data_IF_051106007709
#
_entry.id   IF_051106007709
#
_cell.length_a   1.000
_cell.length_b   1.000
_cell.length_c   1.000
_cell.angle_alpha   90.00
_cell.angle_beta   90.00
_cell.angle_gamma   90.00
#
_symmetry.space_group_name_H-M   'P 1'
#
loop_
_entity.id
_entity.type
_entity.pdbx_description
1 polymer ?
#
# COMPACT_ATOMS: atom_id res chain seq x y z
N UNK A 1 -21.65 -9.74 -7.44
CA UNK A 1 -20.94 -10.20 -8.00
C UNK A 1 -21.46 -11.65 -8.93
N UNK A 2 -21.70 -12.10 -7.84
CA UNK A 2 -22.58 -14.09 -8.60
C UNK A 2 -24.05 -13.59 -9.01
N UNK A 3 -24.17 -13.12 -9.67
CA UNK A 3 -25.68 -12.56 -10.52
C UNK A 3 -25.16 -13.60 -12.18
N UNK A 4 -26.43 -14.41 -12.20
CA UNK A 4 -26.35 -15.07 -13.18
C UNK A 4 -26.52 -14.67 -14.31
N UNK A 5 -27.10 -13.39 -14.10
CA UNK A 5 -27.02 -12.50 -15.60
C UNK A 5 -25.15 -11.86 -15.52
N UNK A 6 -24.34 -11.62 -14.75
CA UNK A 6 -22.88 -11.12 -15.09
C UNK A 6 -22.48 -12.24 -15.23
N UNK A 7 -22.87 -14.20 -14.94
CA UNK A 7 -21.89 -14.92 -15.57
C UNK A 7 -22.51 -15.22 -16.98
N UNK A 8 -23.72 -15.11 -17.61
CA UNK A 8 -24.08 -14.83 -18.77
C UNK A 8 -23.40 -14.04 -19.92
N UNK A 9 -23.19 -12.92 -19.27
CA UNK A 9 -22.17 -11.56 -19.81
C UNK A 9 -20.81 -12.17 -19.86
N UNK A 10 -19.69 -12.47 -18.85
CA UNK A 10 -18.68 -13.28 -18.73
C UNK A 10 -18.37 -14.18 -19.88
N UNK A 11 -19.75 -15.33 -19.91
CA UNK A 11 -19.42 -16.29 -20.69
C UNK A 11 -19.56 -15.95 -22.03
N UNK A 12 -20.22 -15.06 -22.56
CA UNK A 12 -20.84 -15.17 -23.40
C UNK A 12 -19.63 -14.11 -24.16
N UNK A 13 -18.96 -13.00 -23.38
CA UNK A 13 -17.73 -12.20 -23.88
C UNK A 13 -16.41 -12.96 -24.24
N UNK A 14 -16.35 -14.01 -22.92
CA UNK A 14 -15.43 -15.62 -23.12
C UNK A 14 -15.53 -16.16 -24.96
N UNK A 15 -16.79 -16.29 -25.15
CA UNK A 15 -17.12 -17.10 -26.23
C UNK A 15 -16.63 -15.68 -27.70
N UNK A 16 -16.97 -14.72 -27.26
CA UNK A 16 -16.98 -13.66 -28.78
C UNK A 16 -15.07 -13.05 -28.43
N UNK A 17 -14.17 -13.18 -27.46
CA UNK A 17 -12.66 -13.25 -27.33
C UNK A 17 -12.08 -14.64 -28.20
N UNK A 18 -13.21 -15.49 -27.88
CA UNK A 18 -12.32 -17.34 -28.85
C UNK A 18 -13.43 -17.69 -29.62
N UNK A 19 -13.61 -16.89 -30.82
CA UNK A 19 -13.91 -17.23 -32.30
C UNK A 19 -14.13 -18.37 -32.22
N UNK A 20 -12.88 -18.71 -32.64
CA UNK A 20 -12.43 -19.51 -33.71
C UNK A 20 -12.92 -21.02 -32.91
N UNK A 21 -13.37 -21.43 -31.67
CA UNK A 21 -13.29 -22.48 -30.97
C UNK A 21 -15.28 -22.76 -31.16
N UNK A 22 -15.54 -23.65 -31.33
CA UNK A 22 -17.01 -24.51 -31.14
C UNK A 22 -17.09 -24.81 -29.98
N UNK A 23 -18.00 -24.22 -29.44
CA UNK A 23 -18.55 -25.08 -28.56
C UNK A 23 -19.94 -25.90 -27.73
N UNK A 24 -19.48 -27.03 -27.47
CA UNK A 24 -21.10 -27.95 -27.36
C UNK A 24 -21.63 -27.61 -26.00
N UNK A 25 -22.58 -27.63 -25.65
CA UNK A 25 -23.74 -27.97 -24.75
C UNK A 25 -23.16 -27.86 -23.49
N UNK A 26 -22.20 -29.19 -23.43
CA UNK A 26 -20.90 -29.39 -21.98
C UNK A 26 -20.13 -28.47 -22.02
N UNK A 27 -19.42 -28.27 -23.22
CA UNK A 27 -18.25 -26.98 -22.79
C UNK A 27 -18.69 -25.57 -22.27
N UNK A 28 -20.32 -25.13 -22.73
CA UNK A 28 -20.82 -24.00 -22.02
C UNK A 28 -21.00 -24.14 -20.53
N UNK A 29 -21.50 -25.04 -20.23
CA UNK A 29 -21.58 -25.38 -19.02
C UNK A 29 -20.46 -25.85 -18.39
N UNK A 30 -19.50 -26.11 -18.55
CA UNK A 30 -18.31 -26.73 -17.81
C UNK A 30 -17.43 -25.23 -18.00
N UNK A 31 -17.64 -24.40 -19.06
CA UNK A 31 -17.42 -22.74 -18.75
C UNK A 31 -18.10 -22.33 -17.69
N UNK A 32 -19.37 -22.37 -17.41
CA UNK A 32 -20.24 -21.70 -16.71
C UNK A 32 -19.53 -21.77 -15.18
N UNK A 33 -19.65 -23.06 -15.06
CA UNK A 33 -18.60 -23.39 -13.78
C UNK A 33 -17.88 -23.14 -13.24
N UNK A 34 -16.70 -23.10 -14.32
CA UNK A 34 -15.12 -22.52 -14.03
C UNK A 34 -15.63 -21.27 -13.86
N UNK A 35 -16.82 -20.31 -14.32
CA UNK A 35 -16.61 -18.90 -14.21
C UNK A 35 -16.93 -18.46 -13.14
N UNK A 36 -18.03 -19.74 -12.17
CA UNK A 36 -18.36 -19.11 -10.85
C UNK A 36 -17.00 -19.69 -9.73
N UNK A 37 -16.59 -20.67 -10.23
CA UNK A 37 -15.37 -21.19 -9.50
C UNK A 37 -14.26 -19.41 -9.22
N UNK A 38 -13.94 -19.35 -10.51
CA UNK A 38 -13.16 -18.11 -10.25
C UNK A 38 -13.87 -16.64 -10.08
N UNK A 39 -14.87 -16.49 -9.86
CA UNK A 39 -15.72 -15.48 -9.47
C UNK A 39 -15.73 -15.53 -7.77
N UNK A 40 -15.85 -16.90 -7.02
CA UNK A 40 -16.09 -17.36 -5.91
C UNK A 40 -14.45 -17.52 -5.29
N UNK A 41 -13.53 -17.32 -6.32
CA UNK A 41 -11.88 -17.32 -5.56
C UNK A 41 -11.79 -15.90 -5.90
N UNK A 42 -12.20 -15.16 -6.46
CA UNK A 42 -12.03 -13.59 -6.56
C UNK A 42 -12.68 -12.79 -5.26
N UNK A 43 -13.80 -13.70 -4.62
CA UNK A 43 -14.56 -13.14 -3.55
C UNK A 43 -13.39 -13.14 -2.34
N UNK A 44 -13.53 -14.89 -2.40
CA UNK A 44 -12.59 -14.93 -1.16
C UNK A 44 -11.49 -14.49 -1.12
N UNK A 45 -10.62 -14.14 -2.41
CA UNK A 45 -9.62 -13.06 -1.66
C UNK A 45 -9.67 -11.81 -1.92
N UNK A 46 -10.68 -11.17 -2.04
CA UNK A 46 -10.84 -9.53 -1.49
C UNK A 46 -11.99 -9.38 -0.43
N UNK A 47 -12.75 -10.51 0.04
CA UNK A 47 -13.12 -10.95 1.87
C UNK A 47 -11.36 -10.79 2.43
N UNK A 48 -10.60 -11.60 2.53
CA UNK A 48 -9.85 -12.33 2.96
C UNK A 48 -8.36 -10.84 2.81
N UNK A 49 -8.19 -10.24 1.53
CA UNK A 49 -7.37 -9.12 1.44
C UNK A 49 -7.70 -7.94 2.59
N UNK A 50 -9.17 -7.83 2.07
CA UNK A 50 -9.89 -6.64 2.85
C UNK A 50 -10.42 -6.99 4.23
N UNK A 51 -10.02 -7.98 4.92
CA UNK A 51 -10.42 -8.33 6.15
C UNK A 51 -10.68 -7.47 6.84
N UNK A 52 -9.04 -7.04 7.07
CA UNK A 52 -8.40 -5.67 7.74
C UNK A 52 -9.15 -4.42 7.27
N UNK A 53 -9.71 -3.90 6.83
CA UNK A 53 -10.17 -3.31 6.10
C UNK A 53 -10.95 -2.63 7.56
N UNK A 54 -11.64 -3.54 8.68
CA UNK A 54 -12.18 -2.89 9.82
C UNK A 54 -11.56 -1.84 10.57
N UNK A 55 -9.82 -2.16 10.75
CA UNK A 55 -9.04 -0.78 10.84
C UNK A 55 -9.20 0.55 10.29
N UNK A 56 -10.31 0.37 9.39
CA UNK A 56 -10.45 1.37 8.55
C UNK A 56 -11.13 2.95 9.28
N UNK A 57 -12.06 2.53 10.62
CA UNK A 57 -11.95 3.57 11.21
C UNK A 57 -11.21 4.17 11.86
N UNK A 58 -9.83 4.18 11.78
CA UNK A 58 -8.64 5.09 12.46
C UNK A 58 -9.10 6.55 11.61
N UNK A 59 -9.56 6.39 10.09
CA UNK A 59 -9.41 7.29 9.20
C UNK A 59 -10.51 8.09 9.57
N UNK A 60 -12.11 7.06 9.98
CA UNK A 60 -12.80 8.41 10.73
C UNK A 60 -12.41 9.08 11.79
N UNK A 61 -11.51 8.77 12.58
CA UNK A 61 -10.91 9.42 13.78
C UNK A 61 -10.13 10.93 13.48
N UNK A 62 -9.48 10.90 11.92
CA UNK A 62 -8.83 11.57 11.53
C UNK A 62 -9.33 12.45 10.27
N UNK A 63 -10.98 12.00 10.34
CA UNK A 63 -11.91 12.58 9.01
C UNK A 63 -12.28 13.91 9.23
N UNK A 64 -11.55 14.89 9.10
CA UNK A 64 -12.10 16.00 8.93
C UNK A 64 -13.46 16.84 8.91
N UNK A 65 -14.50 16.13 7.35
CA UNK A 65 -15.58 16.39 7.69
C UNK A 65 -16.34 16.18 8.83
N UNK A 66 -16.23 14.67 9.18
CA UNK A 66 -16.70 14.36 10.51
C UNK A 66 -16.57 15.31 11.87
N UNK A 67 -15.50 16.00 11.36
CA UNK A 67 -15.20 16.53 13.42
C UNK A 67 -16.47 17.31 13.88
N UNK A 68 -16.91 17.92 12.79
CA UNK A 68 -18.11 18.83 13.33
C UNK A 68 -18.93 17.71 14.03
N UNK A 69 -19.66 16.78 14.02
CA UNK A 69 -20.49 15.89 14.34
C UNK A 69 -20.00 15.43 15.81
N UNK A 70 -18.64 15.08 16.02
CA UNK A 70 -17.59 14.51 17.12
C UNK A 70 -17.41 15.61 17.98
N UNK A 71 -17.79 16.99 17.50
CA UNK A 71 -17.61 17.53 18.54
C UNK A 71 -18.71 17.32 19.60
N UNK A 72 -19.71 16.93 19.30
CA UNK A 72 -21.29 16.79 20.13
C UNK A 72 -21.43 15.64 20.54
N UNK A 73 -20.94 14.72 19.90
CA UNK A 73 -21.08 12.83 19.75
C UNK A 73 -20.03 11.89 19.77
N UNK A 74 -19.15 12.61 20.36
CA UNK A 74 -17.90 11.30 20.27
C UNK A 74 -18.10 9.89 20.77
N UNK A 75 -18.46 9.11 20.20
CA UNK A 75 -18.68 7.66 20.59
C UNK A 75 -16.86 6.97 20.90
N UNK A 76 -16.94 6.31 22.02
CA UNK A 76 -15.65 5.98 23.38
C UNK A 76 -16.25 4.73 22.05
N UNK A 77 -16.78 3.74 21.97
CA UNK A 77 -16.67 2.77 20.55
C UNK A 77 -15.17 2.70 19.89
N UNK A 78 -15.10 4.02 19.10
CA UNK A 78 -13.84 4.01 18.32
C UNK A 78 -12.54 3.17 18.70
N UNK A 79 -12.26 4.41 20.11
CA UNK A 79 -11.13 4.47 20.62
C UNK A 79 -11.25 2.87 21.10
N UNK A 80 -12.02 2.17 21.66
CA UNK A 80 -11.66 0.94 22.62
C UNK A 80 -11.74 -0.38 21.08
N UNK A 81 -12.12 -0.09 19.64
CA UNK A 81 -11.82 -0.83 18.87
C UNK A 81 -10.36 -0.30 18.25
N UNK A 82 -10.03 0.85 18.42
CA UNK A 82 -8.54 1.47 17.97
C UNK A 82 -7.27 0.77 19.22
N UNK A 83 -7.85 0.17 20.41
CA UNK A 83 -7.00 -0.31 21.46
C UNK A 83 -6.99 -1.90 21.14
N UNK A 84 -8.41 -2.25 20.64
CA UNK A 84 -8.37 -3.66 20.40
C UNK A 84 -6.98 -4.29 19.30
N UNK A 85 -6.98 -3.03 18.30
CA UNK A 85 -6.37 -3.32 16.91
C UNK A 85 -4.68 -2.66 17.09
N UNK A 86 -4.68 -1.64 17.84
CA UNK A 86 -3.01 -1.62 18.04
C UNK A 86 -2.84 -1.25 19.53
N UNK A 87 -2.83 -2.58 20.51
CA UNK A 87 -2.41 -2.79 21.86
C UNK A 87 -1.15 -2.25 22.38
N UNK A 88 -1.21 -0.94 23.16
CA UNK A 88 0.14 -0.81 23.70
C UNK A 88 0.90 0.55 23.13
N UNK A 89 -0.11 0.53 21.66
CA UNK A 89 0.60 2.24 21.43
C UNK A 89 0.21 3.35 21.53
N UNK A 90 -1.26 3.08 22.22
CA UNK A 90 -1.80 4.49 22.06
C UNK A 90 -1.79 4.89 23.64
N UNK A 91 -1.93 6.24 24.30
CA UNK A 91 -2.41 6.06 25.36
C UNK A 91 -3.79 6.94 25.20
N UNK A 92 -4.87 5.81 25.33
CA UNK A 92 -6.43 6.70 25.31
C UNK A 92 -6.93 7.54 25.94
N UNK A 93 -6.36 7.95 27.26
CA UNK A 93 -6.84 8.92 27.71
C UNK A 93 -6.30 10.02 27.21
N UNK A 94 -4.81 9.99 26.70
CA UNK A 94 -3.93 11.18 26.57
C UNK A 94 -4.85 11.37 25.13
N UNK A 95 -4.90 10.03 24.25
CA UNK A 95 -5.43 10.80 22.81
C UNK A 95 -6.75 10.85 22.75
N UNK A 96 -7.87 10.66 23.84
CA UNK A 96 -9.24 11.25 23.91
C UNK A 96 -9.24 12.70 24.24
N UNK A 97 -8.00 13.13 24.83
CA UNK A 97 -8.34 14.70 25.31
C UNK A 97 -7.72 15.60 23.97
N UNK A 98 -6.93 15.05 23.47
CA UNK A 98 -6.28 15.36 22.25
C UNK A 98 -6.78 15.59 20.82
N UNK A 99 -7.92 14.61 21.13
CA UNK A 99 -9.09 14.78 19.91
C UNK A 99 -9.91 15.59 20.55
N UNK A 100 -10.31 15.83 21.37
CA UNK A 100 -11.11 16.65 21.86
C UNK A 100 -10.86 17.97 22.05
N UNK A 101 -9.46 18.62 21.93
CA UNK A 101 -9.02 19.81 21.82
C UNK A 101 -9.35 20.09 19.91
N UNK A 102 -8.74 19.42 19.37
CA UNK A 102 -8.70 18.88 18.01
C UNK A 102 -10.50 19.31 17.69
N UNK A 103 -11.20 18.60 17.73
CA UNK A 103 -12.31 18.45 17.56
C UNK A 103 -13.84 19.64 18.01
N UNK A 104 -12.95 20.56 19.05
CA UNK A 104 -13.32 21.82 19.66
C UNK A 104 -13.10 23.13 18.80
N UNK A 105 -11.58 22.81 18.27
CA UNK A 105 -10.73 24.20 17.33
C UNK A 105 -11.44 24.16 15.96
N UNK A 106 -12.22 25.10 15.21
CA UNK A 106 -12.74 24.52 14.12
C UNK A 106 -11.69 25.28 13.23
N UNK A 107 -10.56 26.13 13.14
CA UNK A 107 -9.31 26.34 12.72
C UNK A 107 -8.51 25.17 12.37
N UNK A 108 -8.71 24.19 13.15
CA UNK A 108 -7.95 22.63 13.21
C UNK A 108 -8.59 21.49 12.11
N UNK A 109 -9.53 21.95 11.11
CA UNK A 109 -10.37 20.98 10.41
C UNK A 109 -9.37 20.32 9.50
N UNK A 110 -8.33 19.83 9.39
CA UNK A 110 -7.26 19.71 8.47
C UNK A 110 -7.27 17.95 7.95
N UNK A 111 -6.55 18.30 6.86
CA UNK A 111 -6.49 16.83 6.38
C UNK A 111 -5.78 16.12 7.12
N UNK A 112 -5.61 14.49 7.49
CA UNK A 112 -4.25 14.02 8.40
C UNK A 112 -2.78 14.30 8.00
N UNK A 113 -2.68 14.90 6.75
CA UNK A 113 -1.57 15.30 5.90
C UNK A 113 -0.95 16.59 6.46
N UNK A 114 -1.82 17.37 6.18
CA UNK A 114 -1.74 18.88 6.72
C UNK A 114 -2.22 19.20 8.12
N UNK A 115 -2.69 18.48 9.10
CA UNK A 115 -2.49 18.32 10.27
C UNK A 115 -1.39 17.86 10.73
N UNK A 116 -1.08 16.78 10.38
CA UNK A 116 0.73 16.31 10.65
C UNK A 116 1.76 17.37 9.81
N UNK A 117 1.35 17.87 9.34
CA UNK A 117 2.43 18.67 8.60
C UNK A 117 2.22 20.29 9.29
N UNK A 118 1.22 20.62 9.88
CA UNK A 118 0.50 21.67 11.06
C UNK A 118 1.60 21.51 12.28
N UNK A 119 1.31 20.53 12.92
CA UNK A 119 1.97 19.85 13.74
C UNK A 119 3.25 19.89 14.05
N UNK A 120 3.99 19.49 12.82
CA UNK A 120 5.49 19.67 12.67
C UNK A 120 5.90 20.67 12.37
N UNK A 121 5.25 22.11 12.08
CA UNK A 121 5.76 22.93 11.70
C UNK A 121 6.15 23.94 12.72
N UNK A 122 4.93 23.69 13.91
CA UNK A 122 4.68 24.18 14.66
C UNK A 122 5.69 23.27 16.32
N UNK A 123 6.10 23.28 16.33
CA UNK A 123 6.86 22.53 16.67
C UNK A 123 5.94 21.66 17.92
N UNK A 124 4.51 21.24 17.49
CA UNK A 124 3.95 20.36 18.61
C UNK A 124 3.85 18.97 18.96
N UNK A 125 4.77 18.66 17.91
CA UNK A 125 4.85 16.78 18.50
C UNK A 125 5.02 16.47 19.75
N UNK A 126 5.71 17.37 20.62
CA UNK A 126 5.74 16.87 22.25
C UNK A 126 4.81 16.97 22.89
N UNK A 127 3.63 18.18 22.14
CA UNK A 127 2.95 18.16 23.06
C UNK A 127 1.46 17.32 22.54
N UNK A 128 1.44 17.04 21.59
CA UNK A 128 0.57 16.09 20.90
C UNK A 128 0.91 15.08 20.29
N UNK A 129 1.47 14.12 21.27
CA UNK A 129 2.42 12.80 20.80
C UNK A 129 1.35 11.68 20.41
N UNK A 130 0.23 11.53 20.61
CA UNK A 130 -0.71 10.67 20.30
C UNK A 130 -1.64 10.93 18.94
N UNK A 131 -1.93 12.10 19.00
CA UNK A 131 -2.44 12.90 18.20
C UNK A 131 -1.29 12.84 16.80
N UNK A 132 -0.54 12.91 16.79
CA UNK A 132 0.89 12.50 16.03
C UNK A 132 1.24 11.36 15.45
N UNK A 133 1.42 10.31 16.61
CA UNK A 133 1.32 9.19 16.57
C UNK A 133 0.38 8.74 15.46
N UNK A 134 -1.26 9.07 15.52
CA UNK A 134 -2.46 8.32 15.27
C UNK A 134 -2.46 8.91 13.55
N UNK A 135 -2.32 10.09 13.23
CA UNK A 135 -1.96 10.78 11.86
C UNK A 135 -0.63 10.08 11.36
N UNK A 136 0.56 9.56 11.76
CA UNK A 136 1.48 8.97 11.09
C UNK A 136 0.77 7.38 10.55
N UNK A 137 0.45 6.89 11.70
CA UNK A 137 -0.45 5.31 11.38
C UNK A 137 -1.12 5.70 10.29
N UNK A 138 -2.30 6.71 10.01
CA UNK A 138 -3.06 6.79 9.14
C UNK A 138 -2.13 7.33 7.61
N UNK A 139 -1.55 8.09 8.06
CA UNK A 139 -0.59 8.34 6.40
C UNK A 139 0.71 7.44 6.22
N UNK A 140 1.02 6.41 6.87
CA UNK A 140 1.72 4.89 6.35
C UNK A 140 0.68 4.12 5.96
N UNK A 141 -0.92 4.00 6.31
CA UNK A 141 -1.14 2.65 6.04
C UNK A 141 -1.77 3.31 4.29
N UNK A 142 -1.58 2.36 3.57
CA UNK A 142 -1.43 2.80 2.32
C UNK A 142 -3.17 2.43 1.59
N UNK A 143 -3.85 3.46 1.92
CA UNK A 143 -4.96 3.33 1.13
C UNK A 143 -5.35 3.17 -0.27
N UNK A 144 -4.12 3.31 -0.84
CA UNK A 144 -4.18 3.74 -2.42
C UNK A 144 -2.92 2.34 -2.88
N UNK A 145 -3.40 1.95 -4.02
CA UNK A 145 -2.73 0.66 -4.84
C UNK A 145 -2.19 1.35 -5.89
N UNK A 146 -1.64 2.84 -5.82
CA UNK A 146 -1.08 3.74 -7.03
C UNK A 146 0.34 3.11 -7.25
N UNK A 147 1.32 3.40 -5.42
CA UNK A 147 2.57 3.22 -5.17
C UNK A 147 2.89 1.82 -5.35
N UNK A 148 2.35 0.93 -4.91
CA UNK A 148 2.45 -0.38 -5.39
C UNK A 148 2.52 -0.63 -6.84
N UNK A 149 0.99 -0.28 -7.70
CA UNK A 149 1.20 -0.52 -9.05
C UNK A 149 2.38 0.42 -10.06
N UNK A 150 2.84 1.61 -9.14
CA UNK A 150 4.23 2.27 -9.53
C UNK A 150 4.98 1.43 -9.60
N UNK A 151 5.50 0.90 -8.27
CA UNK A 151 6.77 0.14 -8.00
C UNK A 151 6.33 -0.73 -8.88
N UNK A 152 5.12 -1.79 -8.98
CA UNK A 152 5.38 -3.03 -9.78
C UNK A 152 5.45 -2.41 -11.55
N UNK A 153 4.92 -1.51 -12.23
CA UNK A 153 5.59 -1.24 -13.18
C UNK A 153 7.12 -0.71 -13.51
N UNK A 154 7.76 -0.49 -12.72
CA UNK A 154 9.38 -0.07 -12.49
C UNK A 154 10.16 -1.34 -12.42
N UNK A 155 9.40 -2.55 -11.91
CA UNK A 155 10.11 -3.79 -11.22
C UNK A 155 9.41 -4.15 -13.05
N UNK A 156 8.41 -4.12 -13.39
CA UNK A 156 8.39 -4.66 -14.74
C UNK A 156 9.18 -4.19 -16.28
N UNK A 157 9.60 -3.04 -15.88
CA UNK A 157 10.40 -2.18 -16.46
C UNK A 157 11.82 -2.63 -16.73
N UNK A 158 12.55 -3.04 -14.92
CA UNK A 158 13.69 -3.55 -14.94
C UNK A 158 14.07 -5.10 -15.52
N UNK A 159 12.83 -5.79 -14.96
CA UNK A 159 12.77 -7.04 -15.68
C UNK A 159 12.41 -7.24 -17.78
N UNK A 160 11.97 -6.24 -18.53
CA UNK A 160 11.73 -6.53 -19.36
C UNK A 160 13.03 -6.07 -20.10
N UNK A 161 13.75 -5.07 -19.71
CA UNK A 161 15.18 -4.24 -19.88
C UNK A 161 16.19 -5.57 -19.86
N UNK A 162 16.33 -5.78 -18.96
CA UNK A 162 17.82 -6.74 -18.45
C UNK A 162 17.14 -8.28 -19.27
N UNK A 163 15.95 -8.46 -19.83
CA UNK A 163 15.49 -9.62 -20.66
C UNK A 163 15.92 -11.06 -20.07
N UNK A 164 16.77 -11.39 -19.07
CA UNK A 164 17.53 -12.52 -18.96
C UNK A 164 16.81 -13.08 -17.49
N UNK A 165 17.01 -13.91 -17.20
CA UNK A 165 16.66 -14.76 -15.69
C UNK A 165 17.41 -14.61 -14.78
N UNK A 166 16.71 -13.80 -13.93
CA UNK A 166 18.13 -12.87 -12.80
C UNK A 166 17.36 -13.30 -11.32
N UNK A 167 19.08 -13.69 -10.65
CA UNK A 167 18.42 -14.23 -9.30
C UNK A 167 17.80 -12.90 -8.70
N UNK A 168 16.82 -13.44 -7.77
CA UNK A 168 16.06 -12.34 -6.92
C UNK A 168 16.70 -11.15 -6.24
N UNK A 169 17.71 -12.05 -5.87
CA UNK A 169 18.56 -10.96 -5.12
C UNK A 169 19.12 -9.77 -5.62
N UNK A 170 19.14 -9.84 -7.04
CA UNK A 170 19.81 -8.67 -8.25
C UNK A 170 18.75 -7.98 -8.49
N UNK A 171 17.37 -8.57 -8.19
CA UNK A 171 16.09 -8.33 -8.78
C UNK A 171 15.76 -6.87 -7.84
N UNK A 172 15.23 -7.61 -6.37
CA UNK A 172 15.19 -6.88 -5.42
C UNK A 172 16.41 -5.51 -5.19
N UNK A 173 17.61 -5.78 -4.99
CA UNK A 173 18.52 -4.44 -4.93
C UNK A 173 18.68 -3.22 -6.08
N UNK A 174 18.04 -3.65 -7.68
CA UNK A 174 18.13 -2.87 -8.36
C UNK A 174 16.54 -2.55 -8.07
N UNK A 175 15.42 -3.07 -7.74
CA UNK A 175 13.92 -2.26 -7.61
C UNK A 175 14.82 -1.57 -6.38
N UNK A 176 15.09 -1.91 -5.03
CA UNK A 176 15.22 -0.76 -4.27
C UNK A 176 16.26 0.59 -4.41
N UNK A 177 17.00 0.06 -5.68
CA UNK A 177 17.57 1.57 -6.28
C UNK A 177 16.91 2.33 -7.22
N UNK A 178 15.89 2.05 -7.88
CA UNK A 178 14.83 2.18 -8.68
C UNK A 178 13.94 3.61 -7.65
N UNK A 179 13.02 2.39 -6.91
CA UNK A 179 12.44 3.11 -5.81
C UNK A 179 12.95 4.25 -4.78
N UNK A 180 14.51 4.28 -4.59
CA UNK A 180 14.81 5.14 -3.62
C UNK A 180 15.60 6.25 -4.61
N UNK A 181 15.52 6.11 -5.99
CA UNK A 181 16.09 6.89 -7.26
C UNK A 181 16.33 8.82 -6.57
N UNK A 182 15.56 9.33 -6.25
CA UNK A 182 14.92 10.49 -5.85
C UNK A 182 16.44 10.31 -4.65
N UNK A 183 16.54 9.84 -3.85
CA UNK A 183 17.30 10.30 -2.14
C UNK A 183 18.66 9.84 -2.53
N UNK A 184 18.48 8.76 -3.57
CA UNK A 184 19.94 8.59 -4.35
C UNK A 184 20.72 9.69 -4.83
N UNK A 185 19.49 10.65 -5.64
CA UNK A 185 20.18 11.45 -6.86
C UNK A 185 20.55 12.38 -5.49
N UNK A 186 20.18 12.96 -4.64
CA UNK A 186 20.23 13.87 -3.20
C UNK A 186 21.33 13.44 -2.94
N UNK A 187 21.46 12.29 -2.05
CA UNK A 187 22.94 12.05 -2.01
C UNK A 187 23.94 11.88 -2.80
N UNK A 188 23.86 11.61 -4.14
CA UNK A 188 24.86 11.58 -4.98
C UNK A 188 25.18 12.97 -5.48
N UNK A 189 24.62 14.03 -4.81
CA UNK A 189 25.61 15.31 -4.97
C UNK A 189 25.94 15.62 -3.53
N UNK A 190 25.83 14.69 -2.70
CA UNK A 190 27.16 14.75 -1.24
C UNK A 190 28.79 14.21 -2.54
N UNK A 191 29.97 14.96 -2.44
CA UNK A 191 31.00 14.24 -3.04
C UNK A 191 31.70 13.46 -1.98
N UNK A 192 31.79 13.21 -0.46
CA UNK A 192 31.81 11.90 0.63
C UNK A 192 31.19 11.15 0.38
N UNK A 193 29.84 10.83 0.18
CA UNK A 193 28.64 9.59 -0.03
C UNK A 193 29.62 8.50 -1.50
N UNK A 194 29.83 9.91 -2.18
CA UNK A 194 30.55 9.35 -3.17
C UNK A 194 31.75 8.66 -3.37
N UNK A 195 32.61 9.08 -2.72
CA UNK A 195 34.00 8.94 -2.15
C UNK A 195 34.40 7.41 -1.45
N UNK A 196 33.13 7.28 -0.19
CA UNK A 196 33.16 5.92 0.75
C UNK A 196 32.16 4.59 -0.20
N UNK A 197 31.51 5.14 -1.03
CA UNK A 197 30.75 3.60 -2.24
C UNK A 197 32.09 3.35 -2.59
N UNK A 198 32.65 4.27 -3.98
CA UNK A 198 33.54 4.01 -4.74
C UNK A 198 34.95 3.13 -3.83
N UNK A 199 35.29 3.42 -2.49
CA UNK A 199 36.48 3.04 -1.54
C UNK A 199 35.42 1.53 -1.24
N UNK A 200 34.51 1.26 -0.65
CA UNK A 200 33.74 0.22 -0.32
C UNK A 200 33.54 -0.75 -1.58
N UNK A 201 33.35 -0.22 -2.97
CA UNK A 201 33.47 -1.17 -4.74
C UNK A 201 35.09 -1.69 -4.65
N UNK A 202 36.02 -0.57 -4.28
CA UNK A 202 37.02 -1.06 -4.97
C UNK A 202 37.86 -1.95 -3.35
N UNK A 203 37.28 -1.99 -1.87
CA UNK A 203 37.79 -3.18 -0.83
C UNK A 203 36.75 -4.43 -1.49
N UNK A 204 36.02 -4.39 -2.27
CA UNK A 204 35.19 -5.41 -2.51
C UNK A 204 36.16 -6.38 -3.15
N UNK A 205 36.66 -8.03 -2.62
CA UNK A 205 38.02 -8.25 -3.67
C UNK A 205 37.64 -9.06 -5.17
N UNK A 206 35.94 -9.56 -5.34
CA UNK A 206 35.22 -10.25 -6.43
C UNK A 206 34.94 -8.92 -7.31
N UNK A 207 35.64 -8.21 -8.02
CA UNK A 207 35.33 -7.50 -9.06
C UNK A 207 35.22 -8.00 -10.48
N UNK A 208 34.98 -9.37 -10.56
CA UNK A 208 34.52 -10.31 -11.80
C UNK A 208 33.30 -11.15 -11.51
N UNK A 209 32.49 -10.07 -12.63
CA UNK A 209 31.33 -11.55 -12.51
C UNK A 209 31.81 -12.40 -13.42
N UNK A 210 31.49 -13.63 -12.76
CA UNK A 210 32.31 -15.31 -13.55
C UNK A 210 31.08 -15.20 -14.82
N UNK A 211 31.62 -15.18 -15.80
CA UNK A 211 30.50 -15.65 -16.75
C UNK A 211 31.34 -16.95 -17.39
N UNK A 212 30.51 -18.26 -16.83
CA UNK A 212 29.68 -19.36 -17.06
C UNK A 212 29.55 -19.26 -18.29
N UNK A 213 30.48 -19.29 -19.17
CA UNK A 213 30.40 -19.62 -20.69
C UNK A 213 29.64 -21.19 -20.53
N UNK A 214 28.31 -21.62 -20.69
CA UNK A 214 27.77 -22.74 -20.86
C UNK A 214 28.25 -23.32 -22.77
N UNK A 215 29.34 -23.87 -22.71
CA UNK A 215 30.25 -25.06 -23.25
C UNK A 215 29.08 -25.58 -23.90
N UNK A 216 28.37 -25.66 -25.52
CA UNK A 216 27.18 -26.53 -25.56
C UNK A 216 27.58 -27.71 -26.32
#
# INVERSE_FOLDING_TARGET
>A
MRKEETISICCKSAMELNSELQYSEKNIIDLKILTYEILDSIIVQIEVRFKDFINLKLFELTNNMSFKDYKNNFSMDKLMELKNHFPDIFNLERLQNELEILYNSPDKYLTPKDLFNYLYKNNLLDVYQELSKLSQLVLCIPVTTSSSERNMSALKRIKTFLRNSMNDDRLSNLSSLTFEKQMLNELSTDPTFIDEVIDLFAKTKNRKIDLIYKII
#
